data_IF_387767001530
#
_entry.id   IF_387767001530
#
_cell.length_a   1.000
_cell.length_b   1.000
_cell.length_c   1.000
_cell.angle_alpha   90.00
_cell.angle_beta   90.00
_cell.angle_gamma   90.00
#
_symmetry.space_group_name_H-M   'P 1'
#
loop_
_entity.id
_entity.type
_entity.pdbx_description
1 polymer ?
#
# COMPACT_ATOMS: atom_id res chain seq x y z
N UNK A 1 -0.05 25.21 30.02
CA UNK A 1 0.31 24.36 30.46
C UNK A 1 1.59 23.76 30.40
N UNK A 2 2.81 23.45 31.16
CA UNK A 2 3.85 22.66 30.59
C UNK A 2 3.34 21.41 30.15
N UNK A 3 4.71 20.80 29.53
CA UNK A 3 3.90 19.27 28.86
C UNK A 3 3.63 18.17 30.13
N UNK A 4 4.26 18.41 31.58
CA UNK A 4 4.36 17.02 32.61
C UNK A 4 2.64 17.87 33.02
N UNK A 5 2.19 18.74 33.13
CA UNK A 5 0.50 19.02 33.61
C UNK A 5 -0.03 18.98 32.44
N UNK A 6 0.38 18.57 31.30
CA UNK A 6 -0.60 18.36 30.02
C UNK A 6 -0.39 16.53 30.18
N UNK A 7 0.18 16.10 30.60
CA UNK A 7 0.18 14.75 30.72
C UNK A 7 -0.11 14.10 31.92
N UNK A 8 0.00 15.02 33.34
CA UNK A 8 -1.12 14.24 34.12
C UNK A 8 -2.14 14.41 34.47
N UNK A 9 -2.53 15.96 33.20
CA UNK A 9 -3.75 16.24 33.48
C UNK A 9 -5.52 15.22 33.63
N UNK A 10 -5.32 14.02 32.79
CA UNK A 10 -6.32 13.14 33.20
C UNK A 10 -6.33 12.66 34.41
N UNK A 11 -5.05 12.24 35.04
CA UNK A 11 -4.44 11.11 36.49
C UNK A 11 -5.31 12.49 37.19
N UNK A 12 -5.22 13.41 37.56
CA UNK A 12 -5.50 14.56 38.43
C UNK A 12 -6.98 14.75 38.54
N UNK A 13 -7.33 14.83 37.41
CA UNK A 13 -8.57 14.58 37.26
C UNK A 13 -9.84 13.28 38.02
N UNK A 14 -8.92 11.67 38.04
CA UNK A 14 -8.88 11.12 38.49
C UNK A 14 -8.82 10.85 40.46
N UNK A 15 -8.50 11.96 40.50
CA UNK A 15 -7.75 12.27 41.68
C UNK A 15 -6.56 11.08 42.29
N UNK A 16 -5.77 10.82 41.28
CA UNK A 16 -4.57 9.99 42.16
C UNK A 16 -3.65 10.66 42.50
N UNK A 17 -3.21 10.18 43.59
CA UNK A 17 -2.00 10.74 44.53
C UNK A 17 -0.79 11.11 43.84
N UNK A 18 -0.55 12.01 44.32
CA UNK A 18 0.49 13.49 43.66
C UNK A 18 1.99 12.61 43.20
N UNK A 19 2.37 11.22 44.18
CA UNK A 19 3.29 10.75 44.02
C UNK A 19 3.42 9.45 42.86
N UNK A 20 2.09 8.80 43.09
CA UNK A 20 1.72 8.42 41.87
C UNK A 20 1.71 9.07 40.33
N UNK A 21 1.08 9.95 40.47
CA UNK A 21 0.68 10.59 38.92
C UNK A 21 2.50 10.98 38.77
N UNK A 22 3.16 11.23 39.58
CA UNK A 22 4.59 11.81 39.58
C UNK A 22 5.49 10.62 38.55
N UNK A 23 5.33 9.09 39.38
CA UNK A 23 6.10 8.21 38.65
C UNK A 23 5.53 8.05 37.66
N UNK A 24 3.60 7.87 37.23
CA UNK A 24 3.16 7.69 35.49
C UNK A 24 3.53 8.41 34.93
N UNK A 25 3.76 9.56 35.30
CA UNK A 25 4.62 10.45 34.04
C UNK A 25 5.86 10.69 33.99
N UNK A 26 6.57 10.64 34.84
CA UNK A 26 8.03 10.18 34.26
C UNK A 26 8.50 9.06 34.00
N UNK A 27 8.09 8.15 34.05
CA UNK A 27 7.90 6.74 33.51
C UNK A 27 7.37 6.46 31.92
N UNK A 28 6.29 7.77 31.58
CA UNK A 28 5.50 7.25 30.36
C UNK A 28 6.95 8.36 29.12
N UNK A 29 7.15 9.77 30.40
CA UNK A 29 8.31 10.68 29.62
C UNK A 29 9.58 9.87 28.93
N UNK A 30 10.06 8.68 30.10
CA UNK A 30 11.20 7.95 29.94
C UNK A 30 10.62 7.15 28.51
N UNK A 31 9.90 6.35 28.64
CA UNK A 31 9.29 5.71 27.27
C UNK A 31 9.08 6.62 26.24
N UNK A 32 9.15 7.74 26.12
CA UNK A 32 8.69 8.32 24.79
C UNK A 32 9.70 9.49 25.01
N UNK A 33 11.45 9.35 25.39
CA UNK A 33 12.69 9.92 25.34
C UNK A 33 11.81 11.78 25.40
N UNK A 34 11.25 11.56 26.26
CA UNK A 34 10.99 13.22 26.68
C UNK A 34 10.94 13.83 28.06
N UNK A 35 11.54 13.23 28.86
CA UNK A 35 12.18 13.55 29.85
C UNK A 35 12.68 14.73 30.53
N UNK A 36 13.04 15.44 29.00
CA UNK A 36 13.94 16.91 29.72
C UNK A 36 12.90 17.62 29.08
N UNK A 37 11.67 17.51 28.20
CA UNK A 37 10.77 18.58 27.65
C UNK A 37 9.55 18.53 28.56
N UNK A 38 9.67 17.94 29.69
CA UNK A 38 8.20 17.71 31.19
C UNK A 38 7.97 19.41 31.65
N UNK A 39 9.34 19.80 31.54
CA UNK A 39 9.08 21.67 32.18
C UNK A 39 8.83 22.49 31.04
N UNK A 40 8.94 22.19 29.64
CA UNK A 40 8.56 23.25 28.26
C UNK A 40 6.99 23.15 28.16
N UNK A 41 6.60 24.46 27.41
CA UNK A 41 5.26 24.98 26.91
C UNK A 41 5.46 24.14 25.57
N UNK A 42 4.30 23.45 25.14
CA UNK A 42 4.04 22.88 23.61
C UNK A 42 4.37 23.57 22.30
N UNK A 43 4.14 25.08 23.10
CA UNK A 43 4.38 25.72 21.56
C UNK A 43 6.01 25.79 21.23
N UNK A 44 6.94 25.74 22.31
CA UNK A 44 8.34 25.30 22.18
C UNK A 44 8.63 23.98 21.68
N UNK A 45 8.27 23.46 21.23
CA UNK A 45 8.01 22.27 20.94
C UNK A 45 8.09 21.63 19.51
N UNK A 46 9.00 21.03 18.51
CA UNK A 46 8.65 20.86 17.43
C UNK A 46 7.68 19.89 17.20
N UNK A 47 6.87 19.59 15.86
CA UNK A 47 5.61 18.55 15.62
C UNK A 47 6.15 17.14 16.16
N UNK A 48 7.31 16.11 15.88
CA UNK A 48 6.99 15.04 16.45
C UNK A 48 7.28 14.97 18.23
N UNK A 49 7.87 16.32 18.62
CA UNK A 49 7.61 16.41 20.08
C UNK A 49 6.68 16.30 20.75
N UNK A 50 5.48 17.28 19.96
CA UNK A 50 4.21 17.56 20.34
C UNK A 50 3.49 16.20 20.38
N UNK A 51 3.85 15.45 19.04
CA UNK A 51 2.72 14.08 19.10
C UNK A 51 3.60 13.06 20.41
N UNK A 52 4.54 12.94 20.35
CA UNK A 52 5.26 12.13 21.89
C UNK A 52 4.30 12.59 23.00
N UNK A 53 4.45 13.90 23.18
CA UNK A 53 3.30 14.60 24.03
C UNK A 53 2.07 13.95 24.61
N UNK A 54 1.74 13.88 23.29
CA UNK A 54 0.32 13.54 22.88
C UNK A 54 -0.18 12.11 23.61
N UNK A 55 1.06 11.34 22.67
CA UNK A 55 0.91 9.79 22.71
C UNK A 55 0.94 9.49 24.49
N UNK A 56 2.00 10.51 25.08
CA UNK A 56 2.36 10.55 26.56
C UNK A 56 0.88 10.93 27.54
N UNK A 57 0.66 11.70 26.97
CA UNK A 57 -1.06 11.76 27.48
C UNK A 57 -2.27 10.48 27.47
N UNK A 58 -1.83 9.80 26.52
CA UNK A 58 -2.47 8.52 26.33
C UNK A 58 -2.21 7.63 27.45
N UNK A 59 -0.92 7.43 27.63
CA UNK A 59 -0.63 6.00 28.09
C UNK A 59 -0.11 6.26 29.43
N UNK A 60 -0.29 7.53 30.28
CA UNK A 60 -0.05 7.18 31.89
C UNK A 60 -1.44 7.17 32.09
N UNK A 61 -2.83 6.91 31.78
CA UNK A 61 -4.25 6.71 31.79
C UNK A 61 -3.72 5.13 31.21
N UNK A 62 -2.84 4.29 31.47
CA UNK A 62 -2.87 2.91 30.94
C UNK A 62 -4.38 2.04 31.07
N UNK A 63 -4.24 2.34 29.42
CA UNK A 63 -5.55 1.49 28.26
C UNK A 63 -5.90 0.61 28.61
N UNK A 64 -6.68 0.19 28.38
CA UNK A 64 -6.80 -1.52 28.06
C UNK A 64 -6.87 -1.68 25.85
N UNK A 65 -6.83 -0.50 25.75
CA UNK A 65 -6.73 -0.48 24.36
C UNK A 65 -6.25 1.01 23.84
N UNK A 66 -5.22 1.96 22.80
CA UNK A 66 -5.24 2.71 22.05
C UNK A 66 -6.36 2.96 20.93
N UNK A 67 -6.63 4.16 20.51
CA UNK A 67 -7.53 4.49 19.64
C UNK A 67 -6.69 5.69 19.11
N UNK A 68 -5.77 5.31 17.95
CA UNK A 68 -5.43 6.49 17.02
C UNK A 68 -5.66 6.80 15.86
N UNK A 69 -6.54 8.12 15.55
CA UNK A 69 -7.10 8.46 14.35
C UNK A 69 -6.01 9.56 13.82
N UNK A 70 -5.65 8.74 12.63
CA UNK A 70 -4.44 9.32 11.64
C UNK A 70 -3.28 10.27 12.44
N UNK A 71 -2.26 9.90 13.31
CA UNK A 71 -1.32 10.12 14.43
C UNK A 71 -0.37 10.92 13.35
N UNK A 72 -0.07 10.44 12.20
CA UNK A 72 1.15 11.09 11.92
C UNK A 72 0.84 12.03 10.45
N UNK A 73 -0.57 12.15 10.37
CA UNK A 73 -0.91 13.02 8.77
C UNK A 73 -0.11 14.45 8.90
N UNK A 74 -0.40 14.72 10.15
CA UNK A 74 0.54 16.46 10.45
C UNK A 74 2.21 16.80 9.77
N UNK A 75 2.64 15.34 9.82
CA UNK A 75 4.32 15.34 9.90
C UNK A 75 4.86 15.59 8.87
N UNK A 76 6.45 16.14 8.21
CA UNK A 76 6.77 16.44 7.19
C UNK A 76 7.11 14.58 6.67
N UNK A 77 7.28 14.61 5.34
CA UNK A 77 7.95 13.00 5.55
C UNK A 77 8.85 12.36 5.81
N UNK A 78 10.12 12.88 6.49
CA UNK A 78 11.03 12.83 7.28
C UNK A 78 11.23 12.39 8.43
N UNK A 79 10.24 12.88 9.12
CA UNK A 79 9.54 13.17 10.43
C UNK A 79 8.43 11.70 10.46
N UNK A 80 7.76 11.71 9.54
CA UNK A 80 6.52 10.37 9.53
C UNK A 80 7.54 8.94 9.63
N UNK A 81 8.55 8.84 8.77
CA UNK A 81 9.59 7.69 8.63
C UNK A 81 10.01 7.52 9.68
N UNK A 82 10.80 8.41 10.81
CA UNK A 82 10.94 8.17 12.15
C UNK A 82 9.90 8.20 13.10
N UNK A 83 8.81 8.54 12.76
CA UNK A 83 8.36 8.62 13.78
C UNK A 83 7.24 6.96 13.81
N UNK A 84 7.16 6.71 12.81
CA UNK A 84 6.28 5.63 12.70
C UNK A 84 7.06 4.33 12.84
N UNK A 85 9.09 4.73 12.80
CA UNK A 85 10.01 3.68 13.33
C UNK A 85 9.29 3.20 15.19
N UNK A 86 9.10 4.83 15.96
CA UNK A 86 9.09 5.23 17.34
C UNK A 86 7.75 4.64 17.26
N UNK A 87 6.48 4.57 16.72
CA UNK A 87 5.56 4.08 17.39
C UNK A 87 5.14 2.57 17.23
N UNK A 88 6.12 1.84 16.13
CA UNK A 88 6.37 0.47 15.99
C UNK A 88 6.91 -0.20 17.05
N UNK A 89 8.09 0.41 17.64
CA UNK A 89 8.92 -0.14 18.68
C UNK A 89 7.89 0.51 20.34
N UNK A 90 7.33 1.17 20.48
CA UNK A 90 6.50 1.77 21.40
C UNK A 90 5.54 0.84 21.73
N UNK A 91 4.64 0.35 20.33
CA UNK A 91 3.65 -0.94 20.05
C UNK A 91 4.21 -2.10 20.84
N UNK A 92 5.41 -2.47 20.67
CA UNK A 92 5.73 -3.92 21.14
C UNK A 92 5.99 -3.71 21.93
N UNK A 93 6.78 -2.66 23.00
CA UNK A 93 7.47 -2.38 24.65
C UNK A 93 5.50 -2.20 25.06
N UNK A 94 4.19 -1.66 24.78
CA UNK A 94 3.54 -1.68 25.38
C UNK A 94 2.33 -2.43 25.82
N UNK A 95 2.26 -3.50 24.64
CA UNK A 95 1.67 -4.99 24.37
C UNK A 95 0.30 -4.27 24.64
N UNK A 96 -0.22 -3.48 24.57
CA UNK A 96 -1.62 -2.89 24.28
C UNK A 96 -2.37 -2.90 23.15
N UNK A 97 -3.54 -3.19 22.97
CA UNK A 97 -4.26 -3.35 21.77
C UNK A 97 -4.38 -2.22 21.39
N UNK A 98 -4.02 -2.08 19.52
CA UNK A 98 -3.81 -0.12 19.42
C UNK A 98 -4.62 -0.90 17.93
N UNK A 99 -6.10 0.27 17.78
CA UNK A 99 -6.55 0.49 16.80
C UNK A 99 -6.13 1.95 15.96
N UNK A 100 -5.52 1.40 15.18
CA UNK A 100 -4.73 2.72 14.23
C UNK A 100 -5.51 3.22 12.77
N UNK A 101 -6.12 4.39 12.58
CA UNK A 101 -6.79 4.92 11.50
C UNK A 101 -6.05 5.64 10.76
N UNK A 102 -5.80 5.24 9.53
CA UNK A 102 -4.63 6.12 8.18
C UNK A 102 -4.83 6.26 7.02
N UNK A 103 -4.67 6.75 6.08
CA UNK A 103 -4.75 6.74 4.67
C UNK A 103 -3.71 6.30 3.91
N UNK A 104 -2.47 6.79 4.56
CA UNK A 104 -1.40 6.20 4.21
C UNK A 104 -1.29 4.62 4.82
N UNK A 105 -0.70 4.36 2.81
CA UNK A 105 -1.14 2.67 3.29
C UNK A 105 0.26 1.82 3.74
N UNK A 106 1.36 2.65 3.56
CA UNK A 106 2.94 2.35 4.07
C UNK A 106 2.70 2.07 5.63
N UNK A 107 2.22 3.11 6.24
CA UNK A 107 1.79 3.15 7.73
C UNK A 107 0.77 1.39 8.10
N UNK A 108 -0.48 1.32 7.52
CA UNK A 108 -0.57 0.27 7.69
C UNK A 108 0.00 -1.27 7.67
N UNK A 109 0.57 -1.25 6.30
CA UNK A 109 1.13 -2.65 5.88
C UNK A 109 2.36 -2.75 6.45
N UNK A 110 3.18 -1.26 7.37
CA UNK A 110 4.33 -1.90 7.87
C UNK A 110 3.90 -1.81 9.47
N UNK A 111 3.33 -1.36 10.04
CA UNK A 111 2.92 -1.11 11.36
C UNK A 111 1.85 -2.48 11.76
N UNK A 112 0.68 -2.65 11.20
CA UNK A 112 -0.68 -3.24 10.89
C UNK A 112 0.37 -4.65 11.43
N UNK A 113 -0.38 -5.63 12.48
CA UNK A 113 -0.54 -6.79 12.66
C UNK A 113 -1.80 -7.09 11.49
N UNK A 114 -2.58 -6.45 11.69
CA UNK A 114 -3.81 -7.07 10.74
C UNK A 114 -4.37 -5.54 10.24
N UNK A 115 -4.62 -5.30 8.59
CA UNK A 115 -4.93 -4.57 7.88
C UNK A 115 -6.18 -4.54 7.82
N UNK A 116 -7.24 -3.35 8.32
CA UNK A 116 -8.72 -3.50 7.14
C UNK A 116 -8.71 -2.37 6.25
N UNK A 117 -9.07 -2.80 5.19
CA UNK A 117 -9.57 -2.03 3.87
C UNK A 117 -10.78 -1.88 3.52
N UNK A 118 -11.03 -0.67 3.76
CA UNK A 118 -12.80 0.18 3.75
C UNK A 118 -12.49 1.04 2.76
N UNK A 119 -14.17 1.06 2.05
CA UNK A 119 -14.92 1.63 0.79
C UNK A 119 -15.85 1.74 1.14
N UNK A 120 -16.21 3.13 1.42
CA UNK A 120 -17.34 3.92 1.56
C UNK A 120 -18.27 3.29 2.97
N UNK A 121 -17.41 2.98 3.77
CA UNK A 121 -18.54 2.57 5.29
C UNK A 121 -18.09 1.30 5.05
N UNK A 122 -17.99 0.27 4.16
CA UNK A 122 -17.95 -1.38 3.91
C UNK A 122 -16.34 -1.78 3.66
N UNK A 123 -16.45 -3.17 4.45
CA UNK A 123 -15.53 -3.74 4.44
C UNK A 123 -15.11 -4.34 4.01
N UNK A 124 -13.88 -3.85 2.91
CA UNK A 124 -13.29 -4.84 2.04
C UNK A 124 -12.88 -5.94 2.07
N UNK A 125 -11.82 -5.77 2.76
CA UNK A 125 -10.82 -6.85 3.29
C UNK A 125 -9.92 -6.84 4.81
N UNK A 126 -9.92 -7.83 5.39
CA UNK A 126 -9.21 -7.74 6.72
C UNK A 126 -8.20 -9.09 6.99
N UNK A 127 -6.68 -8.58 6.87
CA UNK A 127 -5.99 -9.37 6.84
C UNK A 127 -4.78 -9.17 7.22
N UNK A 128 -3.70 -10.58 7.39
CA UNK A 128 -2.68 -9.61 7.11
C UNK A 128 -1.65 -8.74 6.30
N UNK A 129 -0.80 -7.75 6.12
CA UNK A 129 -0.66 -7.24 5.24
C UNK A 129 0.22 -7.68 4.17
N UNK A 130 0.57 -8.97 3.92
CA UNK A 130 1.03 -9.86 3.06
C UNK A 130 0.25 -10.03 2.49
N UNK A 131 -0.93 -10.75 3.28
CA UNK A 131 -2.04 -11.65 2.19
C UNK A 131 -2.81 -10.52 1.59
N UNK A 132 -2.90 -9.03 2.03
CA UNK A 132 -3.54 -8.52 1.51
C UNK A 132 -3.30 -7.66 0.10
N UNK A 133 -1.82 -7.81 0.07
CA UNK A 133 -1.19 -7.48 -0.69
C UNK A 133 -0.90 -8.64 -2.37
N UNK A 134 -0.66 -9.78 -1.49
CA UNK A 134 -0.65 -11.26 -2.10
C UNK A 134 -1.96 -11.55 -2.95
N UNK A 135 -3.46 -11.59 -2.02
CA UNK A 135 -4.33 -12.13 -2.25
C UNK A 135 -5.25 -10.74 -2.19
N UNK A 136 -5.62 -10.17 -2.82
CA UNK A 136 -6.50 -8.98 -2.82
C UNK A 136 -8.01 -9.50 -3.28
N UNK A 137 -8.70 -9.54 -2.34
CA UNK A 137 -10.37 -10.08 -2.67
C UNK A 137 -11.59 -9.38 -3.78
N UNK A 138 -10.47 -8.81 -4.08
CA UNK A 138 -11.51 -7.45 -5.27
C UNK A 138 -10.86 -6.41 -5.89
N UNK A 139 -10.89 -5.59 -6.81
CA UNK A 139 -9.97 -4.70 -7.87
C UNK A 139 -9.79 -3.59 -6.86
N UNK A 140 -10.71 -3.00 -5.96
CA UNK A 140 -10.56 -1.78 -4.97
C UNK A 140 -9.05 -2.55 -4.26
N UNK A 141 -9.66 -3.68 -3.43
CA UNK A 141 -7.89 -3.50 -2.58
C UNK A 141 -6.95 -3.60 -3.57
N UNK A 142 -7.36 -4.53 -4.41
CA UNK A 142 -5.71 -4.42 -5.74
C UNK A 142 -4.84 -3.29 -5.84
N UNK A 143 -6.10 -2.52 -6.74
CA UNK A 143 -5.62 -1.29 -7.10
C UNK A 143 -5.08 -0.09 -5.41
N UNK A 144 -5.94 -0.31 -4.67
CA UNK A 144 -5.59 0.75 -3.64
C UNK A 144 -4.02 0.39 -2.57
N UNK A 145 -3.90 -0.84 -2.53
CA UNK A 145 -2.76 -1.47 -2.31
C UNK A 145 -1.68 -1.77 -3.31
N UNK A 146 -0.83 -1.08 -2.93
CA UNK A 146 0.86 -0.66 -4.07
C UNK A 146 1.07 0.56 -4.08
N UNK A 147 2.40 0.87 -4.50
CA UNK A 147 2.52 2.39 -4.85
C UNK A 147 3.53 1.83 -6.05
N UNK A 148 4.17 1.88 -7.21
CA UNK A 148 2.47 2.29 -7.92
C UNK A 148 1.45 1.03 -7.99
N UNK A 149 0.31 1.68 -7.96
CA UNK A 149 -1.09 0.86 -8.05
C UNK A 149 -0.83 -0.34 -9.04
N UNK A 150 -1.43 -1.22 -9.27
CA UNK A 150 -1.37 -2.30 -10.11
C UNK A 150 -2.22 -1.99 -11.51
N UNK A 151 -1.82 -2.22 -12.61
CA UNK A 151 -2.29 -2.10 -13.75
C UNK A 151 -3.29 -3.30 -14.22
N UNK A 152 -4.75 -2.52 -14.68
CA UNK A 152 -5.68 -3.51 -15.05
C UNK A 152 -6.28 -3.52 -16.30
N UNK A 153 -6.47 -4.70 -16.92
CA UNK A 153 -6.73 -4.80 -18.35
C UNK A 153 -7.67 -5.52 -19.05
N UNK A 154 -8.60 -5.43 -19.72
CA UNK A 154 -9.49 -6.92 -20.07
C UNK A 154 -8.65 -7.57 -20.85
N UNK A 155 -8.82 -8.93 -20.60
CA UNK A 155 -8.31 -9.90 -21.40
C UNK A 155 -9.21 -11.36 -21.58
N UNK A 156 -8.76 -11.92 -22.93
CA UNK A 156 -9.84 -12.82 -23.14
C UNK A 156 -9.07 -13.95 -22.90
N UNK A 157 -10.23 -15.28 -22.17
CA UNK A 157 -9.54 -16.43 -21.72
C UNK A 157 -9.92 -17.86 -22.81
N UNK A 158 -9.06 -18.39 -23.09
CA UNK A 158 -8.80 -19.48 -23.54
C UNK A 158 -8.20 -20.63 -22.97
N UNK A 159 -8.96 -21.76 -22.64
CA UNK A 159 -8.05 -22.71 -22.39
C UNK A 159 -7.82 -23.57 -23.10
N UNK A 160 -6.48 -24.13 -22.85
CA UNK A 160 -6.00 -25.34 -23.86
C UNK A 160 -5.09 -26.50 -23.02
N UNK A 161 -5.86 -27.60 -22.40
CA UNK A 161 -6.11 -28.68 -21.92
C UNK A 161 -5.54 -27.97 -20.59
N UNK A 162 -4.61 -27.95 -19.59
CA UNK A 162 -4.01 -27.15 -18.45
C UNK A 162 -3.39 -25.83 -18.79
N UNK A 163 -3.42 -25.32 -19.70
CA UNK A 163 -2.81 -23.97 -19.76
C UNK A 163 -3.82 -22.99 -19.89
N UNK A 164 -3.93 -21.97 -19.45
CA UNK A 164 -4.83 -21.09 -19.92
C UNK A 164 -3.99 -19.69 -20.64
N UNK A 165 -4.27 -19.33 -22.02
CA UNK A 165 -3.87 -18.59 -23.21
C UNK A 165 -5.01 -16.84 -22.40
N UNK A 166 -4.28 -16.12 -22.11
CA UNK A 166 -4.70 -14.66 -22.18
C UNK A 166 -4.31 -13.43 -23.09
N UNK A 167 -5.40 -13.12 -23.80
CA UNK A 167 -5.17 -12.22 -25.27
C UNK A 167 -5.49 -10.86 -24.39
N UNK A 168 -4.69 -9.65 -24.95
CA UNK A 168 -5.02 -8.73 -24.27
C UNK A 168 -4.16 -7.29 -25.50
N UNK A 169 -5.16 -6.35 -25.93
CA UNK A 169 -3.83 -5.63 -26.74
C UNK A 169 -2.99 -5.84 -27.97
N UNK A 170 -3.60 -7.12 -28.46
CA UNK A 170 -2.96 -7.72 -29.45
C UNK A 170 -1.65 -8.88 -28.78
N UNK A 171 -1.33 -8.79 -27.51
CA UNK A 171 -0.57 -9.48 -26.91
C UNK A 171 -1.18 -10.81 -26.37
N UNK A 172 -0.43 -11.80 -25.80
CA UNK A 172 -0.59 -13.14 -25.35
C UNK A 172 0.01 -13.58 -24.39
N UNK A 173 -0.43 -14.12 -23.21
CA UNK A 173 0.30 -14.76 -22.23
C UNK A 173 -0.52 -15.69 -21.82
N UNK A 174 0.43 -16.97 -21.82
CA UNK A 174 0.65 -18.31 -21.05
C UNK A 174 0.49 -18.31 -19.84
N UNK A 175 -0.26 -18.98 -19.27
CA UNK A 175 -0.24 -19.45 -17.69
C UNK A 175 -0.37 -20.77 -17.40
N UNK A 176 0.25 -21.55 -16.30
CA UNK A 176 0.09 -23.03 -16.09
C UNK A 176 -0.56 -23.00 -14.48
N UNK A 177 -0.29 -24.25 -13.96
CA UNK A 177 -0.38 -24.51 -13.03
C UNK A 177 -1.74 -23.81 -12.05
N UNK A 178 -1.53 -22.79 -10.93
CA UNK A 178 -2.89 -22.53 -10.44
C UNK A 178 -3.64 -21.44 -10.81
N UNK A 179 -2.63 -20.43 -11.55
CA UNK A 179 -3.16 -19.39 -12.18
C UNK A 179 -4.06 -19.96 -13.56
N UNK A 180 -3.72 -20.87 -14.47
CA UNK A 180 -4.29 -21.74 -15.31
C UNK A 180 -5.94 -22.63 -14.54
N UNK A 181 -6.05 -23.11 -13.40
CA UNK A 181 -6.66 -23.71 -12.47
C UNK A 181 -8.01 -22.39 -12.03
N UNK A 182 -7.61 -21.58 -11.60
CA UNK A 182 -8.45 -20.31 -11.86
C UNK A 182 -9.01 -19.98 -12.65
N UNK A 183 -8.83 -20.30 -13.86
CA UNK A 183 -9.21 -19.58 -15.02
C UNK A 183 -9.98 -20.99 -15.68
N UNK A 184 -9.98 -22.27 -15.39
CA UNK A 184 -10.73 -23.04 -16.05
C UNK A 184 -12.01 -23.32 -15.99
N UNK A 185 -12.66 -22.34 -15.35
CA UNK A 185 -14.77 -22.19 -15.66
C UNK A 185 -14.35 -20.85 -16.73
N UNK A 186 -13.48 -19.88 -16.90
CA UNK A 186 -13.71 -18.50 -17.88
C UNK A 186 -13.34 -19.03 -19.21
N UNK A 187 -12.89 -20.46 -20.02
CA UNK A 187 -13.07 -20.48 -21.34
C UNK A 187 -14.11 -19.98 -21.63
N UNK A 188 -13.51 -18.67 -23.20
CA UNK A 188 -14.43 -18.24 -23.84
C UNK A 188 -14.80 -16.69 -23.87
N UNK A 189 -14.69 -16.48 -22.11
CA UNK A 189 -15.10 -15.36 -20.99
C UNK A 189 -13.77 -13.88 -21.30
N UNK A 190 -14.36 -13.27 -21.15
CA UNK A 190 -13.53 -11.77 -20.68
C UNK A 190 -13.47 -11.72 -18.92
N UNK A 191 -12.12 -11.56 -18.72
CA UNK A 191 -11.99 -11.23 -17.18
C UNK A 191 -11.04 -9.81 -17.09
N UNK A 192 -10.96 -9.19 -16.04
CA UNK A 192 -9.45 -8.06 -15.49
C UNK A 192 -8.65 -8.72 -15.32
N UNK A 193 -7.78 -8.57 -16.39
CA UNK A 193 -6.27 -8.92 -15.45
C UNK A 193 -5.42 -7.70 -14.83
N UNK A 194 -4.94 -7.94 -13.68
CA UNK A 194 -4.01 -7.51 -12.90
C UNK A 194 -3.03 -7.88 -12.66
N UNK A 195 -2.13 -6.69 -13.28
CA UNK A 195 -0.78 -7.17 -13.32
C UNK A 195 0.35 -6.19 -12.45
N UNK A 196 0.63 -6.27 -11.60
CA UNK A 196 1.60 -5.66 -10.40
C UNK A 196 2.73 -4.96 -10.79
N UNK A 197 3.09 -3.81 -10.68
CA UNK A 197 4.48 -2.90 -11.44
C UNK A 197 5.81 -4.48 -11.55
N UNK A 198 6.08 -4.61 -10.21
CA UNK A 198 7.58 -5.83 -9.76
C UNK A 198 6.74 -6.79 -10.80
N UNK A 199 5.66 -7.32 -11.25
CA UNK A 199 5.58 -8.76 -12.09
C UNK A 199 5.97 -8.31 -13.64
N UNK A 200 6.42 -7.26 -13.67
CA UNK A 200 7.07 -6.96 -14.78
C UNK A 200 9.23 -6.77 -14.75
N UNK A 201 9.80 -7.41 -16.05
CA UNK A 201 10.63 -6.79 -16.12
C UNK A 201 11.71 -6.54 -17.41
N UNK A 202 12.72 -5.53 -17.46
CA UNK A 202 13.63 -5.32 -18.71
C UNK A 202 14.14 -6.90 -19.02
N UNK A 203 13.58 -7.53 -19.91
CA UNK A 203 13.90 -8.92 -20.68
C UNK A 203 15.62 -9.03 -21.11
N UNK A 204 16.53 -8.04 -21.00
CA UNK A 204 17.94 -8.24 -20.75
C UNK A 204 17.72 -8.85 -19.34
N UNK A 205 17.41 -8.25 -18.53
CA UNK A 205 17.55 -8.63 -17.20
C UNK A 205 17.02 -9.98 -16.42
N UNK A 206 15.28 -10.41 -17.03
CA UNK A 206 15.01 -11.39 -17.24
C UNK A 206 15.58 -12.65 -16.76
N UNK A 207 15.05 -13.52 -15.51
CA UNK A 207 15.52 -14.75 -15.13
C UNK A 207 14.68 -15.74 -16.21
N UNK A 208 14.74 -16.26 -17.07
CA UNK A 208 13.82 -17.48 -17.97
C UNK A 208 13.43 -18.03 -17.14
N UNK A 209 13.74 -18.99 -15.85
CA UNK A 209 12.89 -19.33 -15.05
C UNK A 209 11.60 -18.86 -13.91
N UNK A 210 11.95 -17.19 -14.34
CA UNK A 210 10.79 -16.65 -13.27
C UNK A 210 10.02 -15.88 -14.71
N UNK A 211 10.09 -15.41 -15.52
CA UNK A 211 9.63 -15.13 -16.71
C UNK A 211 10.12 -15.68 -17.91
N UNK A 212 8.22 -16.23 -17.95
CA UNK A 212 8.22 -16.98 -19.50
C UNK A 212 7.77 -16.56 -20.53
N UNK A 213 6.97 -15.23 -20.41
CA UNK A 213 6.50 -14.15 -21.31
C UNK A 213 6.70 -13.21 -21.33
N UNK A 214 6.43 -12.68 -23.02
CA UNK A 214 7.23 -10.97 -23.17
C UNK A 214 6.40 -10.27 -23.90
N UNK A 215 5.64 -9.00 -23.93
CA UNK A 215 5.41 -8.51 -24.62
C UNK A 215 6.52 -6.91 -24.88
N UNK A 216 6.35 -6.56 -26.33
CA UNK A 216 6.69 -5.73 -27.18
C UNK A 216 6.00 -4.25 -26.71
N UNK A 217 7.11 -3.03 -26.15
CA UNK A 217 6.42 -1.65 -25.45
C UNK A 217 7.42 -0.39 -26.20
N UNK A 218 6.50 0.75 -26.15
CA UNK A 218 7.42 1.85 -26.70
C UNK A 218 7.80 2.73 -25.11
N UNK A 219 8.65 2.71 -24.35
CA UNK A 219 8.62 3.69 -23.27
C UNK A 219 8.49 5.27 -23.90
N UNK A 220 7.41 5.15 -22.76
CA UNK A 220 7.09 6.73 -22.72
C UNK A 220 7.83 7.76 -21.68
N UNK A 221 7.65 7.38 -20.35
CA UNK A 221 8.38 8.00 -19.30
C UNK A 221 8.93 7.01 -18.54
N UNK A 222 10.11 7.52 -18.15
CA UNK A 222 11.08 6.93 -17.38
C UNK A 222 11.51 7.46 -15.74
N UNK A 223 11.60 6.84 -15.00
CA UNK A 223 10.84 7.27 -13.39
C UNK A 223 12.54 6.90 -12.81
N UNK A 224 13.40 6.99 -12.30
CA UNK A 224 14.72 6.54 -12.03
C UNK A 224 15.13 7.20 -10.61
N UNK A 225 14.63 6.45 -9.55
CA UNK A 225 14.95 6.76 -7.77
C UNK A 225 15.69 6.26 -7.69
N UNK A 226 16.62 5.56 -8.04
CA UNK A 226 18.52 4.88 -7.25
C UNK A 226 17.90 4.06 -7.35
N UNK A 227 17.17 3.42 -5.91
CA UNK A 227 17.05 2.07 -5.98
C UNK A 227 15.82 0.96 -7.23
N UNK A 228 15.10 1.43 -7.38
CA UNK A 228 14.01 1.22 -8.28
C UNK A 228 13.73 2.40 -9.56
N UNK A 229 13.64 1.70 -11.03
CA UNK A 229 13.46 2.30 -12.04
C UNK A 229 11.77 2.11 -12.35
N UNK A 230 10.83 2.97 -13.16
CA UNK A 230 9.63 2.80 -13.51
C UNK A 230 9.56 3.23 -14.82
N UNK A 231 9.24 2.46 -15.85
CA UNK A 231 8.91 2.73 -16.93
C UNK A 231 7.55 2.44 -17.17
N UNK A 232 6.99 4.18 -17.99
CA UNK A 232 5.54 4.07 -18.30
C UNK A 232 5.43 3.91 -19.59
N UNK A 233 4.15 2.82 -20.18
CA UNK A 233 3.98 2.83 -21.63
C UNK A 233 2.50 2.78 -21.40
N UNK A 234 1.81 2.46 -23.04
CA UNK A 234 0.69 2.57 -23.83
C UNK A 234 0.37 1.66 -24.31
N UNK A 235 -0.68 0.89 -24.18
CA UNK A 235 -1.08 0.05 -24.83
C UNK A 235 -2.93 0.42 -25.94
N UNK A 236 -2.69 0.39 -26.88
CA UNK A 236 -4.21 0.80 -27.70
C UNK A 236 -5.39 -0.60 -27.45
N UNK A 237 -5.46 -0.14 -26.19
CA UNK A 237 -7.27 -1.09 -25.32
C UNK A 237 -7.55 -0.02 -24.52
N UNK A 238 -8.94 0.03 -24.49
CA UNK A 238 -9.93 0.49 -23.77
C UNK A 238 -9.39 0.51 -21.95
N UNK A 239 -9.53 1.17 -21.70
CA UNK A 239 -9.33 1.31 -19.86
C UNK A 239 -10.30 0.31 -19.18
N UNK A 240 -10.27 -0.19 -17.77
CA UNK A 240 -11.13 -0.73 -17.31
C UNK A 240 -12.05 -0.07 -16.65
N UNK A 241 -13.24 -0.26 -16.97
CA UNK A 241 -14.03 0.80 -16.56
C UNK A 241 -15.03 0.36 -15.00
N UNK A 242 -14.62 0.50 -13.53
CA UNK A 242 -15.39 0.32 -12.87
C UNK A 242 -15.32 1.56 -11.74
N UNK A 243 -16.41 1.66 -11.10
CA UNK A 243 -16.58 2.63 -10.09
C UNK A 243 -15.03 2.48 -8.61
N UNK A 244 -14.44 1.43 -9.05
CA UNK A 244 -13.36 1.25 -7.59
C UNK A 244 -12.34 1.82 -9.01
N UNK A 245 -12.11 1.79 -9.89
CA UNK A 245 -10.99 1.98 -10.76
C UNK A 245 -10.96 3.55 -11.08
N UNK A 246 -11.99 3.95 -11.07
CA UNK A 246 -12.38 5.43 -11.17
C UNK A 246 -12.26 6.64 -9.97
N UNK A 247 -12.40 5.28 -8.87
CA UNK A 247 -12.13 5.82 -7.60
C UNK A 247 -10.78 5.95 -7.08
N UNK A 248 -9.64 4.87 -7.51
CA UNK A 248 -8.67 4.68 -7.51
C UNK A 248 -7.40 5.61 -8.07
N UNK A 249 -7.58 5.96 -9.51
CA UNK A 249 -7.02 7.12 -10.68
C UNK A 249 -7.62 8.10 -10.20
N UNK A 250 -8.77 8.53 -9.29
CA UNK A 250 -9.19 9.82 -9.01
C UNK A 250 -7.82 10.60 -7.39
N UNK A 251 -7.74 9.22 -6.76
CA UNK A 251 -7.04 9.35 -5.91
C UNK A 251 -5.32 9.67 -6.82
N UNK A 252 -5.25 9.31 -7.53
CA UNK A 252 -3.62 9.39 -7.57
C UNK A 252 -3.47 10.31 -8.63
N UNK A 253 -4.66 11.04 -8.93
CA UNK A 253 -4.70 12.25 -9.61
C UNK A 253 -5.01 12.44 -11.13
N UNK A 254 -5.03 10.65 -11.67
CA UNK A 254 -5.18 10.98 -12.62
C UNK A 254 -6.72 10.85 -13.35
N UNK A 255 -7.73 10.97 -14.19
CA UNK A 255 -8.39 11.21 -14.78
C UNK A 255 -8.90 10.21 -16.12
N UNK A 256 -9.85 9.02 -16.13
CA UNK A 256 -10.05 8.04 -17.17
C UNK A 256 -10.65 8.86 -17.95
N UNK A 257 -11.19 10.07 -18.23
CA UNK A 257 -11.59 10.72 -19.07
C UNK A 257 -10.51 11.04 -20.71
N UNK A 258 -9.30 11.18 -19.51
CA UNK A 258 -8.26 12.00 -20.61
C UNK A 258 -7.32 10.92 -20.92
N UNK A 259 -7.58 9.83 -20.97
CA UNK A 259 -6.90 8.60 -21.57
C UNK A 259 -7.73 8.25 -22.72
N UNK A 260 -8.66 8.26 -23.43
CA UNK A 260 -9.25 7.90 -24.37
C UNK A 260 -9.39 6.30 -24.72
N UNK A 261 -8.91 5.81 -25.71
CA UNK A 261 -9.15 4.29 -26.07
C UNK A 261 -7.73 3.66 -25.67
N UNK A 262 -6.55 4.45 -24.85
CA UNK A 262 -5.36 4.11 -24.48
C UNK A 262 -5.54 3.33 -23.03
N UNK A 263 -4.71 2.83 -22.68
CA UNK A 263 -4.65 1.79 -21.10
C UNK A 263 -3.01 2.59 -21.16
N UNK A 264 -2.97 3.21 -19.36
CA UNK A 264 -1.63 3.53 -18.88
C UNK A 264 -1.27 2.27 -18.35
N UNK A 265 0.15 1.35 -18.54
CA UNK A 265 1.37 0.98 -17.77
C UNK A 265 2.17 1.54 -17.24
N UNK A 266 2.44 1.07 -16.17
CA UNK A 266 3.59 1.31 -15.09
C UNK A 266 4.60 -0.17 -14.74
N UNK A 267 5.68 0.23 -14.89
CA UNK A 267 6.32 -1.21 -14.83
C UNK A 267 7.41 -1.20 -14.32
N UNK A 268 7.84 -1.54 -13.04
CA UNK A 268 9.18 -1.86 -12.17
C UNK A 268 10.58 -2.55 -12.91
N UNK A 269 11.05 -1.63 -13.34
CA UNK A 269 12.30 -2.64 -13.90
C UNK A 269 13.61 -2.42 -12.97
N UNK A 270 14.67 -3.75 -13.58
CA UNK A 270 16.18 -3.56 -12.72
C UNK A 270 16.47 -2.19 -12.99
N UNK A 271 17.02 -1.22 -11.61
CA UNK A 271 17.69 -0.27 -12.13
C UNK A 271 18.90 -0.29 -12.93
N UNK A 272 19.75 -0.77 -12.78
CA UNK A 272 20.63 -0.70 -14.13
C UNK A 272 20.58 -0.89 -15.16
N UNK A 273 19.36 -1.61 -15.47
CA UNK A 273 18.72 -0.78 -17.43
C UNK A 273 19.06 0.38 -18.13
N UNK A 274 19.54 0.05 -18.77
CA UNK A 274 19.82 1.48 -19.74
C UNK A 274 18.77 2.03 -20.72
N UNK A 275 17.70 1.22 -20.30
CA UNK A 275 16.42 1.87 -21.50
C UNK A 275 16.49 3.37 -21.71
N UNK A 276 15.54 3.78 -22.45
CA UNK A 276 15.80 5.42 -22.64
C UNK A 276 13.96 5.44 -23.04
N UNK A 277 13.68 7.37 -22.64
CA UNK A 277 12.41 7.42 -23.15
C UNK A 277 12.23 7.08 -24.66
N UNK A 278 10.87 6.75 -25.83
CA UNK A 278 11.14 6.72 -26.41
C UNK A 278 11.53 5.45 -27.20
N UNK A 279 12.42 4.39 -26.75
CA UNK A 279 13.11 3.62 -27.09
C UNK A 279 11.57 2.31 -26.97
N UNK A 280 12.15 1.28 -28.47
CA UNK A 280 11.10 -0.02 -27.99
C UNK A 280 11.79 -0.82 -27.15
N UNK A 281 11.37 -1.32 -26.84
CA UNK A 281 11.75 -2.53 -25.68
C UNK A 281 10.88 -3.79 -25.34
N UNK A 282 11.55 -4.82 -25.14
CA UNK A 282 10.75 -6.23 -24.16
C UNK A 282 10.44 -6.21 -22.90
N UNK A 283 9.58 -6.72 -22.12
CA UNK A 283 9.63 -6.72 -21.18
C UNK A 283 9.00 -8.02 -20.70
N UNK A 284 9.35 -8.87 -20.37
CA UNK A 284 8.95 -9.89 -19.53
C UNK A 284 8.05 -9.80 -18.47
N UNK A 285 7.20 -10.80 -18.32
CA UNK A 285 5.95 -11.05 -17.70
C UNK A 285 6.06 -12.33 -16.70
N UNK A 286 5.81 -11.78 -15.11
CA UNK A 286 5.95 -13.03 -14.51
C UNK A 286 4.63 -13.52 -14.55
N UNK A 287 4.03 -15.06 -15.07
CA UNK A 287 3.11 -15.16 -15.12
C UNK A 287 2.85 -15.82 -13.98
N UNK A 288 3.56 -16.06 -12.99
CA UNK A 288 2.71 -16.84 -11.74
C UNK A 288 2.18 -15.26 -10.97
N UNK A 289 2.52 -14.33 -10.48
CA UNK A 289 2.10 -13.29 -10.43
C UNK A 289 1.08 -12.38 -10.71
N UNK A 290 0.38 -12.92 -11.95
CA UNK A 290 -0.92 -12.42 -12.35
C UNK A 290 -2.33 -12.67 -11.34
N UNK A 291 -2.91 -11.26 -11.34
CA UNK A 291 -4.13 -11.61 -10.98
C UNK A 291 -5.78 -11.00 -11.22
N UNK A 292 -6.72 -12.38 -11.45
CA UNK A 292 -7.55 -11.92 -12.21
C UNK A 292 -9.11 -12.05 -10.94
N UNK A 293 -9.54 -11.32 -11.93
CA UNK A 293 -11.33 -10.85 -11.19
C UNK A 293 -12.07 -10.65 -12.54
N UNK A 294 -13.50 -11.21 -11.50
CA UNK A 294 -14.50 -10.97 -12.69
C UNK A 294 -15.05 -9.51 -12.87
N UNK A 295 -15.33 -8.92 -14.09
CA UNK A 295 -15.21 -8.07 -14.59
C UNK A 295 -16.93 -7.11 -14.18
N UNK A 296 -17.67 -8.33 -13.94
CA UNK A 296 -18.92 -7.89 -13.25
C UNK A 296 -18.84 -7.12 -12.12
N UNK A 297 -18.39 -8.11 -11.12
CA UNK A 297 -18.07 -7.90 -9.77
C UNK A 297 -17.27 -7.17 -9.03
N UNK A 298 -16.13 -7.40 -9.57
CA UNK A 298 -14.92 -6.93 -9.61
C UNK A 298 -14.45 -7.87 -8.46
N UNK A 299 -14.52 -9.10 -8.32
CA UNK A 299 -13.78 -9.79 -7.02
C UNK A 299 -12.92 -10.39 -7.66
N UNK A 300 -11.90 -11.39 -6.84
CA UNK A 300 -11.06 -12.55 -7.08
C UNK A 300 -11.61 -13.08 -7.66
N UNK A 301 -10.95 -13.99 -9.00
CA UNK A 301 -11.32 -15.45 -9.66
C UNK A 301 -10.30 -16.77 -8.24
#
# INVERSE_FOLDING_TARGET
>A
MYVYDNMAFSLKLRKLPKEEINKKVKDAAKTLEISELLDRKPKALSGGQRQRVAMGRAIVRNPEAFLMDEPLSNLDAKLRVQMRAELGQLHTQLETTTLYVTHDQVEAMTMGDRVAVIRKGELQQIDTPSEIYLYPKNIFVAGFIGSPSMNFVYADVKISGKKAELSFAGETINCDGESAKKLEKMDGEQIVLGIRPEAFEDSIYAKDSEYSESIDIKVTLLEQLGSDSYIHFYKDIKPVQTEAIEEILADEGEDISVLGDETKFIARINPNSTVKEGEEIKLSIDSSKLHFFDPSTGNAL
#
